data_IF_396132862490
#
_entry.id   IF_396132862490
#
_cell.length_a   1.000
_cell.length_b   1.000
_cell.length_c   1.000
_cell.angle_alpha   90.00
_cell.angle_beta   90.00
_cell.angle_gamma   90.00
#
_symmetry.space_group_name_H-M   'P 1'
#
loop_
_entity.id
_entity.type
_entity.pdbx_description
1 polymer ?
#
# COMPACT_ATOMS: atom_id res chain seq x y z
N UNK A 1 7.67 -3.13 35.11
CA UNK A 1 8.59 -3.53 33.80
C UNK A 1 8.36 -4.53 33.17
N UNK A 2 9.17 -5.82 34.09
CA UNK A 2 9.59 -7.12 34.24
C UNK A 2 8.56 -7.96 33.22
N UNK A 3 7.45 -7.94 33.17
CA UNK A 3 6.54 -8.65 32.90
C UNK A 3 6.44 -8.42 31.59
N UNK A 4 6.78 -7.01 30.96
CA UNK A 4 6.41 -6.94 29.49
C UNK A 4 7.62 -7.17 28.95
N UNK A 5 8.62 -7.27 29.34
CA UNK A 5 10.31 -7.40 28.84
C UNK A 5 9.96 -9.22 28.63
N UNK A 6 9.54 -9.90 29.35
CA UNK A 6 9.74 -11.86 29.53
C UNK A 6 8.38 -12.13 28.48
N UNK A 7 7.45 -10.96 28.12
CA UNK A 7 6.82 -11.78 27.69
C UNK A 7 6.85 -11.47 25.98
N UNK A 8 7.78 -10.26 25.89
CA UNK A 8 8.48 -10.09 24.07
C UNK A 8 9.52 -11.60 23.93
N UNK A 9 10.14 -11.45 25.33
CA UNK A 9 11.70 -12.31 25.21
C UNK A 9 10.95 -14.07 24.89
N UNK A 10 10.01 -14.22 25.93
CA UNK A 10 9.02 -15.80 25.33
C UNK A 10 8.83 -15.76 23.82
N UNK A 11 7.58 -14.38 23.26
CA UNK A 11 7.18 -14.25 22.03
C UNK A 11 8.32 -14.53 20.87
N UNK A 12 9.36 -13.61 21.46
CA UNK A 12 10.98 -14.22 20.40
C UNK A 12 11.60 -15.32 20.10
N UNK A 13 11.24 -16.22 21.29
CA UNK A 13 12.04 -17.50 21.45
C UNK A 13 10.74 -18.16 20.52
N UNK A 14 9.51 -18.05 21.13
CA UNK A 14 8.79 -18.89 20.48
C UNK A 14 8.63 -19.07 18.92
N UNK A 15 8.73 -17.77 18.16
CA UNK A 15 9.11 -17.48 16.91
C UNK A 15 10.70 -17.20 16.69
N UNK A 16 11.56 -18.03 16.89
CA UNK A 16 12.83 -17.58 16.26
C UNK A 16 12.66 -17.78 14.90
N UNK A 17 12.48 -18.95 14.61
CA UNK A 17 12.75 -20.03 13.28
C UNK A 17 11.70 -19.11 12.41
N UNK A 18 10.91 -18.14 12.48
CA UNK A 18 10.13 -17.08 11.93
C UNK A 18 11.36 -15.85 11.65
N UNK A 19 12.07 -15.06 12.83
CA UNK A 19 12.42 -14.52 13.03
C UNK A 19 13.88 -14.22 11.88
N UNK A 20 14.28 -15.49 11.92
CA UNK A 20 15.85 -15.99 11.25
C UNK A 20 15.40 -15.74 9.71
N UNK A 21 14.42 -16.53 9.33
CA UNK A 21 13.46 -16.52 7.99
C UNK A 21 13.38 -14.97 7.48
N UNK A 22 12.99 -14.53 8.72
CA UNK A 22 13.17 -12.79 8.17
C UNK A 22 14.26 -12.37 7.83
N UNK A 23 15.14 -11.88 9.17
CA UNK A 23 16.17 -11.51 8.73
C UNK A 23 17.08 -12.19 7.62
N UNK A 24 17.64 -13.12 7.04
CA UNK A 24 17.77 -14.01 5.83
C UNK A 24 17.33 -13.16 4.60
N UNK A 25 15.91 -13.25 4.76
CA UNK A 25 15.43 -12.67 3.27
C UNK A 25 15.60 -10.98 3.52
N UNK A 26 16.04 -10.04 4.40
CA UNK A 26 16.12 -9.13 4.57
C UNK A 26 17.64 -8.83 4.30
N UNK A 27 18.92 -10.03 4.66
CA UNK A 27 19.78 -9.66 4.43
C UNK A 27 20.05 -9.86 2.62
N UNK A 28 19.55 -10.71 2.14
CA UNK A 28 18.97 -11.26 1.04
C UNK A 28 18.78 -9.82 0.08
N UNK A 29 17.95 -9.27 0.35
CA UNK A 29 17.11 -7.63 -0.28
C UNK A 29 18.22 -6.69 -0.18
N UNK A 30 19.19 -6.85 0.89
CA UNK A 30 20.51 -5.62 1.05
C UNK A 30 21.12 -6.17 0.05
N UNK A 31 21.78 -7.46 -0.09
CA UNK A 31 22.80 -7.84 -1.00
C UNK A 31 22.15 -7.73 -2.52
N UNK A 32 21.10 -7.42 -3.01
CA UNK A 32 20.48 -7.37 -3.87
C UNK A 32 20.87 -5.91 -4.75
N UNK A 33 20.75 -5.13 -3.19
CA UNK A 33 20.19 -3.58 -3.57
C UNK A 33 18.93 -3.31 -3.83
N UNK A 34 18.15 -4.14 -3.27
CA UNK A 34 16.50 -4.19 -2.82
C UNK A 34 16.13 -2.63 -2.15
N UNK A 35 16.85 -2.86 -0.45
CA UNK A 35 16.33 -2.24 0.30
C UNK A 35 17.14 -0.70 -0.94
N UNK A 36 17.67 -0.39 -1.24
CA UNK A 36 18.50 0.50 -1.96
C UNK A 36 17.17 1.39 -2.87
N UNK A 37 16.76 0.40 -3.69
CA UNK A 37 16.03 0.61 -4.85
C UNK A 37 14.49 0.85 -4.03
N UNK A 38 14.22 0.55 -3.11
CA UNK A 38 12.81 0.90 -2.03
C UNK A 38 13.29 2.40 -1.48
N UNK A 39 14.52 2.87 -0.72
CA UNK A 39 14.43 3.97 -0.75
C UNK A 39 14.46 5.08 -1.34
N UNK A 40 15.36 4.73 -2.78
CA UNK A 40 15.24 5.31 -4.13
C UNK A 40 13.15 5.75 -4.37
N UNK A 41 12.88 4.65 -4.68
CA UNK A 41 11.46 4.82 -5.15
C UNK A 41 10.28 5.77 -3.45
N UNK A 42 11.20 5.56 -2.46
CA UNK A 42 10.43 6.25 -1.66
C UNK A 42 10.99 8.07 -1.68
N UNK A 43 11.85 7.96 -2.27
CA UNK A 43 12.42 9.56 -2.54
C UNK A 43 11.62 10.11 -3.25
N UNK A 44 11.59 9.36 -4.41
CA UNK A 44 11.02 9.72 -6.17
C UNK A 44 9.82 9.73 -6.25
N UNK A 45 8.92 9.06 -5.27
CA UNK A 45 7.48 9.40 -4.54
C UNK A 45 7.20 10.96 -4.33
N UNK A 46 8.16 11.21 -3.38
CA UNK A 46 8.14 12.79 -2.95
C UNK A 46 8.88 13.80 -3.42
N UNK A 47 9.42 13.10 -4.64
CA UNK A 47 9.61 14.35 -5.61
C UNK A 47 8.73 14.31 -6.73
N UNK A 48 8.05 13.43 -7.07
CA UNK A 48 7.03 13.27 -7.66
C UNK A 48 5.36 13.94 -7.30
N UNK A 49 5.30 13.89 -6.03
CA UNK A 49 4.55 14.77 -5.51
C UNK A 49 4.78 16.31 -5.22
N UNK A 50 6.03 16.85 -5.63
CA UNK A 50 6.11 17.90 -5.75
C UNK A 50 6.02 18.84 -6.83
N UNK A 51 6.34 18.04 -8.11
CA UNK A 51 6.37 18.22 -9.62
C UNK A 51 5.42 18.15 -9.63
N UNK A 52 4.44 17.37 -9.56
CA UNK A 52 3.10 16.82 -10.43
C UNK A 52 2.32 18.20 -10.87
N UNK A 53 2.64 18.83 -10.17
CA UNK A 53 1.29 20.13 -10.06
C UNK A 53 0.98 21.07 -11.45
N UNK A 54 1.89 21.35 -11.83
CA UNK A 54 1.69 22.35 -13.52
C UNK A 54 2.80 22.11 -14.71
N UNK A 55 3.41 21.40 -14.34
CA UNK A 55 3.89 21.26 -16.25
C UNK A 55 3.54 19.98 -16.80
N UNK A 56 3.18 18.87 -16.01
CA UNK A 56 2.55 17.97 -16.55
C UNK A 56 1.49 18.20 -17.48
N UNK A 57 0.35 19.10 -16.79
CA UNK A 57 -0.95 19.19 -17.04
C UNK A 57 -0.87 19.63 -19.16
N UNK A 58 0.05 20.81 -18.85
CA UNK A 58 0.47 21.81 -20.11
C UNK A 58 1.01 20.31 -21.31
N UNK A 59 2.26 19.83 -20.90
CA UNK A 59 2.69 19.48 -21.78
C UNK A 59 2.26 17.73 -21.84
N UNK A 60 1.03 17.00 -21.70
CA UNK A 60 0.39 16.01 -21.63
C UNK A 60 -1.14 15.72 -21.72
N UNK A 61 -1.57 16.36 -22.84
CA UNK A 61 -2.86 16.37 -23.42
C UNK A 61 -3.15 14.90 -23.68
N UNK A 62 -2.35 14.35 -24.11
CA UNK A 62 -2.59 12.65 -24.17
C UNK A 62 -3.36 11.64 -23.19
N UNK A 63 -2.02 11.86 -22.15
CA UNK A 63 -2.18 11.76 -20.61
C UNK A 63 -3.52 12.03 -20.27
N UNK A 64 -4.30 13.73 -20.26
CA UNK A 64 -5.60 14.11 -19.82
C UNK A 64 -6.38 13.27 -20.68
N UNK A 65 -6.31 13.19 -21.66
CA UNK A 65 -7.70 12.61 -22.97
C UNK A 65 -7.62 11.18 -22.56
N UNK A 66 -6.41 10.40 -22.56
CA UNK A 66 -6.55 9.10 -22.02
C UNK A 66 -6.96 8.68 -20.23
N UNK A 67 -6.81 9.84 -20.08
CA UNK A 67 -8.02 9.81 -18.14
C UNK A 67 -8.98 9.97 -18.49
N UNK A 68 -9.63 10.93 -19.71
CA UNK A 68 -10.92 11.30 -20.13
C UNK A 68 -11.39 9.86 -20.60
N UNK A 69 -11.09 9.00 -20.78
CA UNK A 69 -11.37 7.43 -21.40
C UNK A 69 -11.75 6.58 -20.48
N UNK A 70 -10.55 6.78 -19.65
CA UNK A 70 -10.65 6.48 -18.13
C UNK A 70 -11.86 6.38 -17.67
N UNK A 71 -11.91 7.75 -17.52
CA UNK A 71 -13.27 7.98 -16.69
C UNK A 71 -14.39 7.57 -17.04
N UNK A 72 -14.48 7.85 -18.74
CA UNK A 72 -15.85 7.39 -19.87
C UNK A 72 -15.95 5.85 -19.39
N UNK A 73 -14.90 5.03 -19.13
CA UNK A 73 -14.87 3.70 -19.06
C UNK A 73 -15.15 3.10 -17.28
N UNK A 74 -14.81 4.31 -16.69
CA UNK A 74 -15.10 4.16 -14.60
C UNK A 74 -16.65 5.18 -14.73
N UNK A 75 -17.73 5.09 -15.69
CA UNK A 75 -19.15 5.46 -15.53
C UNK A 75 -19.56 5.44 -14.52
N UNK A 76 -19.51 3.96 -13.55
CA UNK A 76 -20.58 4.30 -12.87
C UNK A 76 -20.29 4.80 -11.88
N UNK A 77 -21.24 5.18 -10.77
CA UNK A 77 -21.28 6.37 -9.79
C UNK A 77 -20.13 5.95 -8.78
N UNK A 78 -20.18 4.39 -8.94
CA UNK A 78 -19.22 3.68 -7.56
C UNK A 78 -17.87 3.51 -7.97
N UNK A 79 -17.37 4.41 -8.98
CA UNK A 79 -16.14 3.97 -9.42
C UNK A 79 -15.79 5.35 -8.64
N UNK A 80 -16.30 6.32 -9.26
CA UNK A 80 -15.99 7.62 -9.19
C UNK A 80 -16.10 7.86 -7.53
N UNK A 81 -17.05 7.56 -7.08
CA UNK A 81 -16.74 7.41 -4.99
C UNK A 81 -15.98 7.03 -4.70
N UNK A 82 -15.18 5.97 -5.13
CA UNK A 82 -14.35 5.11 -4.54
C UNK A 82 -12.44 6.00 -4.80
N UNK A 83 -12.71 6.77 -6.26
CA UNK A 83 -11.42 7.40 -6.70
C UNK A 83 -11.56 8.86 -5.74
N UNK A 84 -12.47 8.90 -5.29
CA UNK A 84 -12.68 10.52 -4.43
C UNK A 84 -12.40 10.12 -3.41
N UNK A 85 -12.64 8.98 -2.92
CA UNK A 85 -12.59 8.53 -1.32
C UNK A 85 -11.01 7.95 -1.12
N UNK A 86 -10.40 7.56 -2.43
CA UNK A 86 -8.95 7.33 -2.13
C UNK A 86 -8.46 8.43 -2.36
N UNK A 87 -8.78 9.50 -3.24
CA UNK A 87 -7.85 11.08 -3.07
C UNK A 87 -8.00 11.70 -1.59
N UNK A 88 -9.11 11.80 -1.44
CA UNK A 88 -9.46 11.98 0.06
C UNK A 88 -9.10 11.14 1.20
N UNK A 89 -8.21 10.26 0.73
CA UNK A 89 -7.68 9.68 2.16
C UNK A 89 -5.62 9.53 2.28
N UNK A 90 -5.99 9.81 1.07
CA UNK A 90 -4.54 10.44 0.83
C UNK A 90 -3.79 11.54 1.29
N UNK A 91 -4.86 12.75 0.80
CA UNK A 91 -4.83 13.85 1.53
C UNK A 91 -4.85 14.39 2.78
N UNK A 92 -5.42 13.04 3.39
CA UNK A 92 -6.05 13.50 4.95
C UNK A 92 -4.46 12.52 5.43
N UNK A 93 -3.67 11.74 4.65
CA UNK A 93 -2.48 11.47 4.97
C UNK A 93 -1.28 12.21 5.52
N UNK A 94 -1.47 13.28 6.28
CA UNK A 94 -0.23 14.42 6.03
C UNK A 94 1.09 14.27 6.67
N UNK A 95 1.10 12.69 7.21
CA UNK A 95 2.15 12.49 8.44
C UNK A 95 2.68 11.22 7.42
N UNK A 96 4.39 12.03 7.84
CA UNK A 96 4.74 10.40 7.25
C UNK A 96 4.39 9.17 7.65
N UNK A 97 4.12 8.04 7.12
CA UNK A 97 3.91 7.17 7.72
C UNK A 97 4.89 6.54 8.67
N UNK A 98 4.74 6.55 10.26
CA UNK A 98 5.20 5.78 11.01
C UNK A 98 5.53 4.28 11.10
N UNK A 99 6.84 3.58 10.72
CA UNK A 99 7.07 2.27 10.59
C UNK A 99 6.34 1.23 12.30
N UNK A 100 5.49 0.55 11.36
CA UNK A 100 4.49 -0.20 11.82
C UNK A 100 4.87 -1.39 12.27
N UNK A 101 5.55 -2.19 14.16
CA UNK A 101 5.95 -3.07 14.36
C UNK A 101 4.79 -4.01 14.56
N UNK A 102 5.65 -5.33 14.31
CA UNK A 102 4.44 -6.78 14.13
C UNK A 102 3.42 -6.38 15.00
N UNK A 103 3.70 -6.20 16.24
CA UNK A 103 2.36 -5.91 17.03
C UNK A 103 0.88 -4.48 17.03
N UNK A 104 2.04 -3.30 16.15
CA UNK A 104 1.03 -2.95 15.22
C UNK A 104 0.43 -3.27 14.14
N UNK A 105 0.76 -4.17 13.28
CA UNK A 105 0.16 -4.60 12.31
C UNK A 105 -0.90 -5.66 12.73
N UNK A 106 -0.28 -6.50 14.06
CA UNK A 106 -1.54 -7.22 13.92
C UNK A 106 -2.57 -6.49 15.03
N UNK A 107 -2.68 -5.62 15.22
CA UNK A 107 -3.82 -4.28 15.68
C UNK A 107 -4.50 -3.96 14.78
N UNK A 108 -3.30 -3.23 13.97
CA UNK A 108 -4.06 -2.52 12.45
C UNK A 108 -5.26 -4.01 11.92
N UNK A 109 -4.92 -4.78 11.72
CA UNK A 109 -5.91 -5.60 11.12
C UNK A 109 -6.72 -6.12 11.50
N UNK A 110 -6.75 -6.03 13.27
CA UNK A 110 -7.49 -6.30 13.81
C UNK A 110 -8.78 -4.89 13.67
N UNK A 111 -8.43 -3.81 13.45
CA UNK A 111 -8.84 -2.74 13.28
C UNK A 111 -10.09 -2.38 11.98
N UNK A 112 -11.59 -2.18 12.53
CA UNK A 112 -13.10 -2.27 11.95
C UNK A 112 -12.72 -1.62 10.51
N UNK A 113 -11.46 -0.36 10.15
CA UNK A 113 -12.00 -0.08 9.04
C UNK A 113 -10.69 -0.79 8.35
N UNK A 114 -10.02 -1.23 8.35
CA UNK A 114 -9.32 -2.00 7.45
C UNK A 114 -9.58 -3.45 7.15
N UNK A 115 -10.54 -3.90 8.10
CA UNK A 115 -10.96 -5.49 7.91
C UNK A 115 -12.14 -4.90 6.96
N UNK A 116 -12.78 -3.57 6.96
CA UNK A 116 -13.78 -3.18 5.94
C UNK A 116 -13.14 -3.42 4.28
N UNK A 117 -12.13 -2.39 4.48
CA UNK A 117 -11.25 -2.18 3.34
C UNK A 117 -10.72 -3.38 2.72
N UNK A 118 -10.23 -4.38 3.65
CA UNK A 118 -9.64 -5.58 2.70
C UNK A 118 -10.79 -6.57 2.70
N UNK A 119 -11.68 -6.47 3.08
CA UNK A 119 -13.03 -7.24 2.56
C UNK A 119 -13.85 -6.57 1.27
N UNK A 120 -13.59 -5.30 1.17
CA UNK A 120 -13.81 -4.67 -0.25
C UNK A 120 -12.18 -5.21 -1.17
N UNK A 121 -11.59 -5.10 -0.92
CA UNK A 121 -10.30 -5.52 -1.94
C UNK A 121 -10.88 -6.93 -2.68
N UNK A 122 -10.71 -7.83 -1.30
CA UNK A 122 -11.03 -9.18 -1.91
C UNK A 122 -12.26 -9.30 -2.89
N UNK A 123 -13.73 -8.55 -2.63
CA UNK A 123 -14.85 -8.65 -3.48
C UNK A 123 -13.95 -7.91 -5.03
N UNK A 124 -13.03 -7.10 -4.61
CA UNK A 124 -12.77 -6.78 -6.14
C UNK A 124 -11.64 -7.47 -6.98
N UNK A 125 -11.22 -8.24 -6.42
CA UNK A 125 -10.47 -9.40 -6.58
C UNK A 125 -10.90 -10.41 -7.58
N UNK A 126 -12.10 -10.75 -6.78
CA UNK A 126 -13.04 -11.88 -7.15
C UNK A 126 -13.87 -11.49 -8.23
N UNK A 127 -14.52 -11.01 -8.29
CA UNK A 127 -14.78 -9.77 -9.84
C UNK A 127 -13.96 -9.88 -10.54
N UNK A 128 -12.87 -9.05 -10.68
CA UNK A 128 -11.42 -9.33 -11.51
C UNK A 128 -11.22 -10.66 -12.02
N UNK A 129 -11.12 -11.26 -11.12
CA UNK A 129 -10.79 -13.29 -11.16
C UNK A 129 -11.39 -13.77 -12.51
N UNK A 130 -13.29 -13.35 -12.04
CA UNK A 130 -14.08 -14.48 -12.98
C UNK A 130 -14.64 -13.48 -14.20
N UNK A 131 -14.04 -12.22 -14.34
CA UNK A 131 -13.89 -11.56 -15.64
C UNK A 131 -13.03 -12.02 -16.76
N UNK A 132 -11.64 -12.40 -16.29
CA UNK A 132 -10.41 -12.39 -17.10
C UNK A 132 -10.63 -14.26 -17.46
N UNK A 133 -11.15 -14.84 -16.98
CA UNK A 133 -11.51 -15.87 -16.76
C UNK A 133 -12.97 -16.05 -17.81
N UNK A 134 -13.38 -15.40 -17.63
CA UNK A 134 -14.52 -16.00 -19.19
C UNK A 134 -14.30 -15.19 -20.09
N UNK A 135 -13.13 -14.88 -20.29
CA UNK A 135 -12.42 -13.50 -21.72
C UNK A 135 -11.50 -14.65 -21.95
N UNK A 136 -10.46 -16.12 -21.06
CA UNK A 136 -10.08 -16.80 -21.16
C UNK A 136 -10.49 -17.93 -22.10
#
# INVERSE_FOLDING_TARGET
MEDRTEKLVEKLVENQDAIERLIDKIIMLEKTGAIDTLADLASFVKVAEDTLSDEIIKKNAELVANLGLISAKFTSDNALRLIDAVGDAICRCDKEPEPVGVTGLLKALNDPDVKYALGFLINVAKALGKALRERA
#
